data_IF_791591256242
#
_entry.id   IF_791591256242
#
_cell.length_a   1.000
_cell.length_b   1.000
_cell.length_c   1.000
_cell.angle_alpha   90.00
_cell.angle_beta   90.00
_cell.angle_gamma   90.00
#
_symmetry.space_group_name_H-M   'P 1'
#
loop_
_entity.id
_entity.type
_entity.pdbx_description
1 polymer ?
#
# COMPACT_ATOMS: atom_id res chain seq x y z
N UNK A 1 21.80 -2.24 5.21
CA UNK A 1 20.10 -1.29 4.63
C UNK A 1 19.19 -2.43 4.64
N UNK A 2 19.08 -4.05 4.80
CA UNK A 2 18.23 -4.56 5.15
C UNK A 2 17.71 -5.18 6.55
N UNK A 3 18.11 -4.64 7.37
CA UNK A 3 17.52 -4.71 9.21
C UNK A 3 16.34 -3.26 8.99
N UNK A 4 16.63 -2.82 8.38
CA UNK A 4 15.59 -1.78 8.44
C UNK A 4 14.03 -1.19 7.49
N UNK A 5 14.67 -2.08 6.48
CA UNK A 5 13.24 -3.18 5.51
C UNK A 5 12.54 -4.13 6.35
N UNK A 6 13.33 -4.58 6.52
CA UNK A 6 12.64 -5.70 7.74
C UNK A 6 11.53 -5.64 8.88
N UNK A 7 12.34 -4.07 9.24
CA UNK A 7 11.46 -3.40 10.65
C UNK A 7 10.23 -2.74 9.83
N UNK A 8 10.70 -2.35 8.92
CA UNK A 8 9.12 -1.30 7.98
C UNK A 8 8.38 -2.23 7.77
N UNK A 9 8.40 -3.69 6.64
CA UNK A 9 7.81 -4.40 6.39
C UNK A 9 6.67 -5.10 7.39
N UNK A 10 6.90 -5.26 8.99
CA UNK A 10 6.34 -5.29 9.96
C UNK A 10 4.90 -3.97 9.99
N UNK A 11 5.11 -3.21 9.52
CA UNK A 11 4.31 -2.02 9.79
C UNK A 11 3.52 -1.43 8.90
N UNK A 12 4.07 -1.91 7.33
CA UNK A 12 3.75 -1.47 5.85
C UNK A 12 3.66 -2.18 5.01
N UNK A 13 2.94 -2.55 4.66
CA UNK A 13 2.66 -3.34 3.00
C UNK A 13 1.92 -2.57 2.20
N UNK A 14 1.94 -3.10 0.85
CA UNK A 14 2.09 -2.36 -0.67
C UNK A 14 1.11 -3.41 -1.14
N UNK A 15 0.22 -3.11 -1.76
CA UNK A 15 0.14 -4.51 -2.99
C UNK A 15 -0.36 -3.58 -4.31
N UNK A 16 -0.27 -4.00 -5.49
CA UNK A 16 -0.25 -3.70 -6.44
C UNK A 16 -2.05 -4.34 -6.69
N UNK A 17 -2.84 -3.80 -7.31
CA UNK A 17 -4.15 -4.30 -7.39
C UNK A 17 -4.62 -3.46 -9.03
N UNK A 18 -5.14 -4.70 -9.19
CA UNK A 18 -5.88 -4.47 -10.90
C UNK A 18 -7.18 -4.51 -11.07
N UNK A 19 -7.34 -2.85 -10.31
CA UNK A 19 -9.07 -3.12 -10.38
C UNK A 19 -9.61 -1.87 -10.72
N UNK A 20 -10.93 -1.99 -10.60
CA UNK A 20 -11.40 -0.26 -10.99
C UNK A 20 -11.12 1.01 -10.60
N UNK A 21 -10.79 0.72 -9.12
CA UNK A 21 -10.76 2.16 -8.27
C UNK A 21 -9.66 2.46 -7.12
N UNK A 22 -8.89 1.02 -7.97
CA UNK A 22 -7.37 1.86 -7.40
C UNK A 22 -6.39 0.64 -8.24
N UNK A 23 -5.12 1.00 -8.39
CA UNK A 23 -4.29 0.85 -9.02
C UNK A 23 -2.83 0.26 -7.79
N UNK A 24 -2.90 0.79 -6.58
CA UNK A 24 -2.04 0.50 -5.71
C UNK A 24 -2.55 0.84 -4.14
N UNK A 25 -2.72 0.07 -2.95
CA UNK A 25 -3.13 0.28 -2.12
C UNK A 25 -1.68 0.26 -1.05
N UNK A 26 -1.75 1.15 -0.34
CA UNK A 26 -0.74 1.07 1.14
C UNK A 26 -1.36 0.97 2.26
N UNK A 27 -1.00 0.02 3.20
CA UNK A 27 -1.74 -0.36 4.44
C UNK A 27 -0.47 -0.12 5.38
N UNK A 28 -1.23 0.62 6.33
CA UNK A 28 -0.71 0.44 7.80
C UNK A 28 -0.87 -0.07 9.06
N UNK A 29 -0.10 -0.99 9.78
CA UNK A 29 -0.17 -1.75 10.77
C UNK A 29 -0.50 -1.18 11.93
N UNK A 30 -1.88 -0.73 12.39
CA UNK A 30 -1.81 -0.17 13.86
C UNK A 30 -1.05 -0.91 15.51
N UNK A 31 -0.92 0.19 15.64
CA UNK A 31 0.71 -0.27 16.79
C UNK A 31 0.35 -0.78 18.14
N UNK A 32 -1.69 -0.89 18.18
CA UNK A 32 -2.24 -0.80 19.55
C UNK A 32 -2.71 -2.11 19.25
N UNK A 33 -3.58 -2.23 18.50
CA UNK A 33 -4.75 -3.76 18.06
C UNK A 33 -3.71 -4.46 16.98
N UNK A 34 -2.80 -4.00 16.55
CA UNK A 34 -1.76 -4.94 15.39
C UNK A 34 -3.08 -5.37 14.36
N UNK A 35 -4.12 -4.28 13.85
CA UNK A 35 -4.72 -4.23 12.83
C UNK A 35 -4.26 -3.88 11.54
N UNK A 36 -4.35 -4.31 10.33
CA UNK A 36 -3.86 -3.35 9.30
C UNK A 36 -4.80 -2.62 8.59
N UNK A 37 -4.57 -1.60 8.16
CA UNK A 37 -5.81 -0.61 7.90
C UNK A 37 -5.22 0.40 6.69
N UNK A 38 -6.50 0.48 5.87
CA UNK A 38 -5.40 0.86 4.34
C UNK A 38 -5.34 2.37 4.47
N UNK A 39 -4.03 2.95 4.71
CA UNK A 39 -3.62 4.55 4.79
C UNK A 39 -3.77 5.12 3.58
N UNK A 40 -3.55 4.67 2.10
CA UNK A 40 -3.54 5.02 1.34
C UNK A 40 -3.85 4.28 -0.16
N UNK A 41 -4.35 5.05 -0.99
CA UNK A 41 -5.32 4.21 -2.13
C UNK A 41 -4.56 5.58 -3.27
N UNK A 42 -4.28 4.82 -4.42
CA UNK A 42 -3.42 5.84 -6.06
C UNK A 42 -3.89 4.89 -7.16
N UNK A 43 -4.69 5.70 -7.97
CA UNK A 43 -4.80 5.43 -9.37
C UNK A 43 -3.34 5.75 -10.29
N UNK A 44 -2.86 4.99 -11.25
CA UNK A 44 -2.68 5.70 -12.24
C UNK A 44 -3.09 6.21 -13.08
N UNK A 45 -2.92 7.18 -13.74
CA UNK A 45 -4.04 7.80 -14.42
C UNK A 45 -3.45 7.23 -15.97
N UNK A 46 -4.76 6.31 -16.73
CA UNK A 46 -4.78 5.79 -17.81
C UNK A 46 -4.59 7.36 -18.91
N UNK A 47 -3.21 7.02 -19.62
CA UNK A 47 -3.50 7.73 -20.88
C UNK A 47 -4.29 7.35 -21.84
N UNK A 48 -5.85 7.95 -21.59
CA UNK A 48 -6.46 8.02 -22.70
C UNK A 48 -5.99 8.31 -24.06
N UNK A 49 -5.37 7.22 -24.62
CA UNK A 49 -4.98 7.36 -25.76
C UNK A 49 -6.22 7.97 -26.43
N UNK A 50 -6.39 9.64 -26.86
CA UNK A 50 -7.22 9.66 -27.79
C UNK A 50 -6.32 10.86 -28.21
#
# INVERSE_FOLDING_TARGET
>A
MTNQIDDLSRYYRYELVHGDHADFIAYQRNQGDGVWQTYSTWMIPRANGE
#
